data_IF_543843209231
#
_entry.id   IF_543843209231
#
_cell.length_a   1.000
_cell.length_b   1.000
_cell.length_c   1.000
_cell.angle_alpha   90.00
_cell.angle_beta   90.00
_cell.angle_gamma   90.00
#
_symmetry.space_group_name_H-M   'P 1'
#
loop_
_entity.id
_entity.type
_entity.pdbx_description
1 polymer ?
#
# COMPACT_ATOMS: atom_id res chain seq x y z
N UNK A 1 -70.93 22.50 49.71
CA UNK A 1 -69.14 23.01 49.60
C UNK A 1 -68.72 22.45 50.90
N UNK A 2 -67.68 21.20 50.53
CA UNK A 2 -66.78 20.59 51.36
C UNK A 2 -65.72 20.24 50.53
N UNK A 3 -64.91 20.07 49.77
CA UNK A 3 -63.26 19.68 49.22
C UNK A 3 -62.91 18.49 49.67
N UNK A 4 -63.06 17.59 49.61
CA UNK A 4 -62.35 16.32 49.97
C UNK A 4 -61.23 15.36 48.81
N UNK A 5 -59.87 15.73 49.28
CA UNK A 5 -59.03 14.00 49.23
C UNK A 5 -59.05 13.57 47.85
N UNK A 6 -58.21 13.83 46.79
CA UNK A 6 -56.46 13.31 46.73
C UNK A 6 -56.88 11.82 47.53
N UNK A 7 -56.05 10.84 46.78
CA UNK A 7 -54.81 9.78 46.67
C UNK A 7 -56.04 8.62 45.97
N UNK A 8 -55.44 8.25 44.68
CA UNK A 8 -55.21 6.93 44.08
C UNK A 8 -55.15 6.43 42.94
N UNK A 9 -53.89 6.27 41.79
CA UNK A 9 -53.35 5.12 42.02
C UNK A 9 -52.43 5.13 41.09
N UNK A 10 -50.76 5.14 41.35
CA UNK A 10 -49.57 4.85 40.74
C UNK A 10 -49.37 3.76 41.01
N UNK A 11 -49.05 2.48 40.22
CA UNK A 11 -48.37 1.17 39.83
C UNK A 11 -48.28 1.09 38.08
N UNK A 12 -47.69 1.68 37.46
CA UNK A 12 -46.32 0.57 36.65
C UNK A 12 -46.40 -0.68 36.55
N UNK A 13 -46.83 -0.41 34.91
CA UNK A 13 -45.96 -1.70 34.01
C UNK A 13 -44.84 -1.76 33.00
N UNK A 14 -43.74 -2.18 33.32
CA UNK A 14 -43.12 -1.67 32.54
C UNK A 14 -42.77 -2.68 31.10
N UNK A 15 -42.94 -2.62 30.10
CA UNK A 15 -41.80 -3.49 29.22
C UNK A 15 -40.82 -2.65 28.64
N UNK A 16 -39.64 -3.18 29.59
CA UNK A 16 -38.11 -2.93 28.70
C UNK A 16 -37.74 -4.05 27.70
N UNK A 17 -37.96 -3.63 26.54
CA UNK A 17 -37.67 -4.33 25.33
C UNK A 17 -36.30 -4.04 25.27
N UNK A 18 -35.00 -4.61 25.98
CA UNK A 18 -33.93 -4.87 25.78
C UNK A 18 -33.79 -5.64 24.47
N UNK A 19 -33.58 -4.97 23.19
CA UNK A 19 -33.10 -5.69 22.30
C UNK A 19 -31.40 -5.74 22.87
N UNK A 20 -30.66 -7.18 22.96
CA UNK A 20 -29.38 -7.33 23.12
C UNK A 20 -29.03 -7.24 21.16
N UNK A 21 -28.59 -6.16 20.86
CA UNK A 21 -27.96 -6.14 19.68
C UNK A 21 -26.28 -7.12 19.96
N UNK A 22 -26.66 -8.25 19.31
CA UNK A 22 -25.43 -9.18 19.31
C UNK A 22 -25.42 -8.90 17.77
N UNK A 23 -24.57 -8.10 17.08
CA UNK A 23 -24.18 -8.10 15.63
C UNK A 23 -22.81 -7.14 16.07
N UNK A 24 -21.13 -7.64 15.95
CA UNK A 24 -20.35 -7.33 16.13
C UNK A 24 -19.45 -7.76 16.14
N UNK A 25 -18.70 -8.62 15.66
CA UNK A 25 -17.52 -10.02 15.69
C UNK A 25 -16.91 -10.24 14.55
N UNK A 26 -17.42 -10.54 13.11
CA UNK A 26 -17.33 -10.68 11.40
C UNK A 26 -16.41 -9.76 10.81
N UNK A 27 -16.46 -8.24 10.93
CA UNK A 27 -16.03 -7.57 10.35
C UNK A 27 -14.82 -7.14 10.23
N UNK A 28 -13.71 -8.09 11.46
CA UNK A 28 -12.31 -7.10 12.10
C UNK A 28 -11.09 -7.85 11.53
N UNK A 29 -11.37 -9.37 11.03
CA UNK A 29 -10.59 -10.23 11.31
C UNK A 29 -9.86 -10.17 9.40
N UNK A 30 -11.16 -10.00 8.67
CA UNK A 30 -10.89 -9.89 7.37
C UNK A 30 -9.82 -8.49 6.96
N UNK A 31 -10.20 -7.54 7.71
CA UNK A 31 -9.25 -6.29 7.19
C UNK A 31 -7.66 -6.61 7.88
N UNK A 32 -7.23 -6.81 8.73
CA UNK A 32 -5.96 -7.18 9.20
C UNK A 32 -4.98 -7.82 8.46
N UNK A 33 -5.40 -8.86 7.46
CA UNK A 33 -4.85 -9.15 6.20
C UNK A 33 -4.62 -8.37 5.44
N UNK A 34 -5.24 -7.69 4.88
CA UNK A 34 -5.42 -7.02 4.13
C UNK A 34 -3.74 -5.39 4.26
N UNK A 35 -4.06 -5.30 5.50
CA UNK A 35 -2.68 -4.16 6.29
C UNK A 35 -1.41 -5.07 6.32
N UNK A 36 -1.10 -6.27 6.01
CA UNK A 36 -0.16 -6.78 6.24
C UNK A 36 0.48 -6.57 4.73
N UNK A 37 -0.09 -6.36 3.92
CA UNK A 37 0.45 -6.15 2.43
C UNK A 37 0.93 -4.86 2.06
N UNK A 38 0.59 -3.71 3.04
CA UNK A 38 1.27 -2.47 3.18
C UNK A 38 2.34 -2.03 3.74
N UNK A 39 2.77 -3.51 4.67
CA UNK A 39 3.89 -3.18 5.64
C UNK A 39 5.03 -4.43 5.15
N UNK A 40 5.96 -3.41 5.46
CA UNK A 40 7.44 -4.33 5.38
C UNK A 40 8.02 -3.68 6.30
N UNK A 41 8.99 -5.19 6.93
CA UNK A 41 10.55 -4.82 7.57
C UNK A 41 11.53 -4.87 6.75
N UNK A 42 12.32 -3.44 7.15
CA UNK A 42 13.34 -3.26 5.83
C UNK A 42 14.51 -3.64 7.19
N UNK A 43 16.17 -3.53 6.87
CA UNK A 43 16.86 -3.25 7.73
C UNK A 43 17.12 -1.78 8.22
N UNK A 44 16.44 -0.60 7.70
CA UNK A 44 16.63 0.58 7.85
C UNK A 44 15.22 1.16 8.74
N UNK A 45 14.33 0.21 9.13
CA UNK A 45 12.93 0.55 9.75
C UNK A 45 11.64 -0.19 9.26
N UNK A 46 10.41 0.00 9.62
CA UNK A 46 9.00 -0.38 8.93
C UNK A 46 9.06 0.56 7.88
N UNK A 47 8.98 0.62 6.19
CA UNK A 47 8.17 0.40 5.67
C UNK A 47 6.49 0.45 4.93
N UNK A 48 5.58 1.48 5.13
CA UNK A 48 4.39 1.91 5.05
C UNK A 48 4.09 2.71 4.44
N UNK A 49 3.06 2.22 2.89
CA UNK A 49 2.32 2.69 2.05
C UNK A 49 0.82 3.60 2.77
N UNK A 50 0.86 5.03 2.67
CA UNK A 50 -0.36 5.53 3.41
C UNK A 50 -1.04 6.62 2.24
N UNK A 51 -2.28 6.82 2.48
CA UNK A 51 -3.24 7.76 1.62
C UNK A 51 -3.39 9.19 2.28
N UNK A 52 -4.10 10.09 1.68
CA UNK A 52 -3.49 11.31 2.42
C UNK A 52 -4.26 11.96 3.57
N UNK A 53 -5.01 10.90 4.13
CA UNK A 53 -4.65 10.98 5.65
C UNK A 53 -3.90 10.24 6.21
N UNK A 54 -3.27 9.63 5.78
CA UNK A 54 -1.88 9.06 6.60
C UNK A 54 -2.58 7.82 7.14
N UNK A 55 -3.46 7.10 6.71
CA UNK A 55 -3.72 5.77 7.01
C UNK A 55 -3.58 4.43 5.92
N UNK A 56 -2.87 3.50 5.86
CA UNK A 56 -2.55 2.53 5.39
C UNK A 56 -3.62 2.37 4.00
N UNK A 57 -2.98 2.44 3.20
CA UNK A 57 -3.97 2.20 1.35
C UNK A 57 -3.23 1.45 0.29
N UNK A 58 -4.14 0.38 -0.26
CA UNK A 58 -3.15 0.06 -1.67
C UNK A 58 -3.12 1.23 -2.51
N UNK A 59 -4.23 2.29 -2.47
CA UNK A 59 -3.54 3.26 -2.82
C UNK A 59 -3.07 4.73 -2.60
N UNK A 60 -1.91 4.41 -2.27
CA UNK A 60 -1.18 5.23 -1.46
C UNK A 60 -0.73 6.58 -1.60
N UNK A 61 -1.00 7.36 -0.95
CA UNK A 61 -0.01 8.34 -1.71
C UNK A 61 1.26 9.03 -1.67
N UNK A 62 1.89 8.51 -0.31
CA UNK A 62 3.39 8.56 0.49
C UNK A 62 3.72 6.81 0.42
N UNK A 63 5.20 7.21 0.79
CA UNK A 63 5.76 5.34 1.26
C UNK A 63 6.64 6.46 2.37
N UNK A 64 6.41 5.56 3.44
CA UNK A 64 7.31 6.17 4.97
C UNK A 64 8.10 4.90 5.29
N UNK A 65 9.32 5.64 5.94
CA UNK A 65 10.25 4.67 6.45
C UNK A 65 10.41 5.43 7.83
N UNK A 66 9.77 4.12 8.81
CA UNK A 66 9.57 5.21 10.51
C UNK A 66 8.82 6.29 10.77
N UNK A 67 7.71 6.11 9.64
CA UNK A 67 6.73 7.36 9.73
C UNK A 67 7.22 8.81 8.83
N UNK A 68 8.49 8.63 8.50
CA UNK A 68 9.48 9.64 7.49
C UNK A 68 8.89 9.23 5.74
N UNK A 69 8.64 10.67 4.92
CA UNK A 69 8.39 10.15 3.94
C UNK A 69 9.31 10.21 3.66
N UNK A 70 9.78 9.28 2.51
CA UNK A 70 10.73 8.59 1.19
C UNK A 70 10.38 8.95 -0.05
N UNK A 71 8.80 8.92 -0.60
CA UNK A 71 8.32 8.99 -1.80
C UNK A 71 6.92 9.50 -1.65
N UNK A 72 6.47 10.53 -2.52
CA UNK A 72 5.13 10.84 -2.52
C UNK A 72 4.90 11.41 -3.94
N UNK A 73 3.35 11.11 -3.88
CA UNK A 73 2.56 11.62 -5.22
C UNK A 73 1.69 12.65 -5.02
N UNK A 74 1.83 13.06 -3.94
CA UNK A 74 0.96 14.44 -3.13
C UNK A 74 0.39 15.28 -4.68
N UNK A 75 1.64 15.82 -5.36
CA UNK A 75 1.49 16.58 -6.25
C UNK A 75 1.61 16.34 -7.65
N UNK A 76 1.99 14.88 -8.02
CA UNK A 76 2.01 14.12 -8.91
C UNK A 76 0.35 14.27 -9.93
N UNK A 77 0.74 14.72 -11.33
CA UNK A 77 0.04 14.32 -11.86
C UNK A 77 0.13 13.87 -13.37
N UNK A 78 -0.33 13.52 -14.37
CA UNK A 78 -0.34 12.71 -15.58
C UNK A 78 -0.59 13.39 -16.52
N UNK A 79 -0.27 13.31 -17.88
CA UNK A 79 -0.74 14.39 -18.97
C UNK A 79 -2.01 15.25 -19.10
N UNK A 80 -2.91 14.38 -18.49
CA UNK A 80 -4.42 14.43 -18.42
C UNK A 80 -5.14 15.28 -17.36
N UNK A 81 -3.97 15.55 -16.52
CA UNK A 81 -4.49 16.27 -14.52
C UNK A 81 -4.64 15.47 -13.80
N UNK A 82 -4.45 14.16 -13.88
CA UNK A 82 -5.12 13.64 -13.18
C UNK A 82 -3.87 12.67 -11.65
N UNK A 83 -4.40 13.09 -10.95
CA UNK A 83 -3.00 12.72 -9.27
C UNK A 83 -3.12 11.20 -9.55
N UNK A 84 -1.46 11.01 -9.37
CA UNK A 84 -0.78 9.68 -9.09
C UNK A 84 -0.99 9.30 -7.93
N UNK A 85 -1.20 7.78 -7.85
CA UNK A 85 -0.77 7.11 -6.34
C UNK A 85 0.02 6.19 -6.55
N UNK A 86 0.32 5.92 -5.62
CA UNK A 86 1.43 4.71 -5.18
C UNK A 86 0.82 3.37 -5.04
N UNK A 87 1.32 2.75 -5.60
CA UNK A 87 0.71 0.87 -5.35
C UNK A 87 1.82 -0.20 -5.48
N UNK A 88 1.65 -1.48 -4.91
CA UNK A 88 2.46 -1.91 -4.93
C UNK A 88 2.31 -3.43 -6.09
N UNK A 89 2.91 -3.63 -7.14
CA UNK A 89 2.76 -4.16 -8.28
C UNK A 89 2.25 -5.90 -7.76
N UNK A 90 1.75 -7.08 -8.34
CA UNK A 90 0.73 -8.23 -8.28
C UNK A 90 1.87 -8.80 -7.24
N UNK A 91 1.69 -9.88 -5.87
CA UNK A 91 2.94 -10.51 -5.57
C UNK A 91 3.13 -11.38 -5.85
N UNK A 92 2.38 -12.19 -7.03
CA UNK A 92 2.79 -13.10 -7.72
C UNK A 92 4.24 -12.47 -8.85
N UNK A 93 4.14 -11.44 -9.40
CA UNK A 93 5.09 -10.80 -10.48
C UNK A 93 6.54 -10.81 -9.48
N UNK A 94 6.43 -11.03 -8.32
CA UNK A 94 7.90 -11.20 -6.93
C UNK A 94 7.99 -9.47 -7.07
N UNK A 95 7.56 -8.59 -6.82
CA UNK A 95 7.54 -7.33 -6.96
C UNK A 95 8.54 -6.97 -5.73
N UNK A 96 8.95 -7.80 -4.75
CA UNK A 96 10.16 -7.13 -4.11
C UNK A 96 10.90 -8.63 -3.94
N UNK A 97 12.31 -7.94 -2.87
CA UNK A 97 13.26 -9.00 -2.86
C UNK A 97 12.94 -9.32 -1.00
N UNK A 98 13.05 -10.80 -1.34
CA UNK A 98 12.87 -11.25 0.29
C UNK A 98 14.31 -11.28 1.08
N UNK A 99 14.63 -10.85 1.78
CA UNK A 99 15.30 -11.41 3.08
C UNK A 99 15.39 -12.64 3.14
N UNK A 100 14.95 -13.40 3.18
CA UNK A 100 14.35 -14.72 3.78
C UNK A 100 13.41 -15.08 2.65
N UNK A 101 13.65 -16.54 2.72
CA UNK A 101 12.61 -17.68 1.73
C UNK A 101 11.77 -17.83 2.49
N UNK A 102 11.47 -17.75 3.60
CA UNK A 102 10.34 -18.03 4.46
C UNK A 102 9.62 -17.47 5.04
N UNK A 103 8.14 -17.46 4.83
CA UNK A 103 7.19 -16.68 5.53
C UNK A 103 7.14 -16.25 6.74
N UNK A 104 7.16 -15.10 7.46
CA UNK A 104 6.83 -15.31 8.91
C UNK A 104 5.90 -15.47 8.99
N UNK A 105 5.48 -15.96 10.12
CA UNK A 105 3.92 -16.25 10.40
C UNK A 105 3.44 -15.42 10.97
N UNK A 106 3.96 -13.77 11.43
CA UNK A 106 3.03 -13.05 12.47
C UNK A 106 3.69 -11.72 12.42
N UNK A 107 4.42 -10.98 11.22
CA UNK A 107 5.34 -9.76 10.68
C UNK A 107 5.22 -9.88 9.84
N UNK A 108 5.88 -7.58 9.17
CA UNK A 108 5.87 -7.81 8.08
C UNK A 108 6.95 -8.44 7.42
N UNK A 109 6.60 -8.66 6.02
CA UNK A 109 7.18 -9.17 5.04
C UNK A 109 8.62 -8.31 5.22
N UNK A 110 9.81 -9.31 5.47
CA UNK A 110 10.99 -8.61 5.59
C UNK A 110 12.06 -8.26 3.89
N UNK A 111 12.13 -7.16 3.72
CA UNK A 111 12.63 -6.96 2.31
C UNK A 111 13.97 -6.18 2.30
N UNK A 112 14.62 -6.76 0.92
CA UNK A 112 15.86 -5.34 0.72
C UNK A 112 15.20 -4.79 -0.05
N UNK A 113 14.20 -5.14 -1.70
CA UNK A 113 14.47 -3.93 -2.36
C UNK A 113 12.72 -4.47 -2.96
N UNK A 114 11.90 -3.30 -2.91
CA UNK A 114 10.30 -3.43 -3.69
C UNK A 114 10.36 -2.55 -5.18
N UNK A 115 9.67 -3.00 -5.85
CA UNK A 115 8.95 -2.25 -7.27
C UNK A 115 7.84 -1.44 -7.05
N UNK A 116 8.02 -0.30 -6.82
CA UNK A 116 6.58 0.53 -6.44
C UNK A 116 5.98 0.94 -8.05
N UNK A 117 4.68 1.13 -7.96
CA UNK A 117 4.14 1.36 -9.28
C UNK A 117 3.35 2.71 -8.74
N UNK A 118 3.54 3.57 -10.35
CA UNK A 118 2.85 4.92 -10.03
C UNK A 118 2.08 5.23 -11.02
N UNK A 119 0.97 5.36 -11.01
CA UNK A 119 -0.23 5.56 -11.90
C UNK A 119 -1.24 5.99 -11.42
N UNK A 120 -2.26 5.85 -12.30
CA UNK A 120 -4.32 6.37 -11.65
C UNK A 120 -4.32 5.42 -11.00
N UNK A 121 -3.93 3.84 -10.91
CA UNK A 121 -4.86 2.88 -10.83
C UNK A 121 -3.76 1.65 -10.72
N UNK A 122 -4.20 0.21 -10.60
CA UNK A 122 -3.10 -0.65 -10.85
C UNK A 122 -3.25 -1.15 -11.97
N UNK A 123 -4.31 -0.89 -13.25
CA UNK A 123 -4.60 -1.54 -14.11
C UNK A 123 -4.10 -0.04 -15.02
N UNK A 124 -3.91 0.88 -14.32
CA UNK A 124 -2.90 1.48 -15.27
C UNK A 124 -2.00 2.74 -14.65
N UNK A 125 -0.94 1.88 -14.88
CA UNK A 125 0.48 2.47 -14.44
C UNK A 125 0.95 3.17 -15.48
N UNK A 126 1.61 4.77 -15.12
CA UNK A 126 2.28 5.56 -15.44
C UNK A 126 4.33 5.18 -15.89
N UNK A 127 4.77 4.64 -14.84
CA UNK A 127 5.71 4.57 -14.43
C UNK A 127 5.96 4.10 -13.16
N UNK A 128 7.34 3.07 -12.97
CA UNK A 128 7.61 2.52 -11.82
C UNK A 128 8.61 3.05 -10.75
N UNK A 129 9.31 2.74 -9.83
CA UNK A 129 10.14 2.95 -8.85
C UNK A 129 11.18 1.98 -7.91
N UNK A 130 12.01 1.92 -7.89
CA UNK A 130 12.59 1.03 -6.93
C UNK A 130 12.70 1.61 -5.76
N UNK A 131 12.62 0.92 -4.41
CA UNK A 131 13.08 1.23 -3.34
C UNK A 131 14.24 0.31 -2.53
N UNK A 132 15.28 0.47 -2.29
CA UNK A 132 16.35 -0.32 -2.27
C UNK A 132 16.30 -0.16 -0.61
N UNK A 133 16.87 -0.91 0.12
CA UNK A 133 17.37 -1.23 1.14
C UNK A 133 18.36 -1.99 1.72
N UNK A 134 19.33 -2.08 0.78
CA UNK A 134 20.80 -2.87 0.91
C UNK A 134 21.89 -2.14 1.26
N UNK A 135 21.76 -0.64 0.64
CA UNK A 135 22.89 0.16 1.50
C UNK A 135 22.72 0.42 2.67
N UNK A 136 24.04 1.14 2.81
CA UNK A 136 24.01 2.15 4.25
C UNK A 136 22.70 3.05 4.36
N UNK A 137 21.89 3.73 3.21
CA UNK A 137 21.01 4.57 3.50
C UNK A 137 19.97 4.39 2.35
N UNK A 138 18.49 3.79 2.85
CA UNK A 138 17.51 3.55 1.55
C UNK A 138 17.61 4.74 0.75
N UNK A 139 17.53 3.80 -0.60
CA UNK A 139 17.90 4.78 -2.10
C UNK A 139 16.28 4.69 -2.07
N UNK A 140 16.07 5.57 -3.19
CA UNK A 140 14.97 5.47 -4.30
C UNK A 140 15.38 6.20 -5.38
N UNK A 141 14.68 4.75 -6.54
CA UNK A 141 15.58 4.80 -8.01
C UNK A 141 14.86 6.59 -8.59
N UNK A 142 15.39 6.84 -9.82
CA UNK A 142 14.75 7.42 -10.28
C UNK A 142 13.60 6.09 -10.92
N UNK A 143 12.67 7.47 -11.75
CA UNK A 143 11.68 6.97 -12.55
C UNK A 143 11.64 5.80 -13.64
N UNK A 144 11.52 4.76 -14.15
CA UNK A 144 11.83 4.27 -14.97
C UNK A 144 9.66 3.58 -15.62
N UNK A 145 10.41 2.84 -17.23
CA UNK A 145 8.95 2.33 -17.81
C UNK A 145 7.71 3.87 -17.67
N UNK A 146 8.42 5.50 -18.47
CA UNK A 146 7.58 6.23 -18.58
C UNK A 146 6.52 6.98 -19.66
N UNK A 147 6.07 6.55 -19.63
CA UNK A 147 4.53 6.75 -20.25
C UNK A 147 3.53 8.18 -19.49
N UNK A 148 4.06 9.38 -19.64
CA UNK A 148 3.79 10.69 -18.98
C UNK A 148 1.87 10.85 -20.17
N UNK A 149 1.66 10.30 -20.84
CA UNK A 149 0.59 10.70 -21.82
C UNK A 149 -0.46 9.56 -21.58
N UNK A 150 -0.35 8.34 -20.61
CA UNK A 150 -1.38 7.81 -20.54
C UNK A 150 -1.82 6.95 -21.56
N UNK A 151 -1.15 7.00 -22.58
CA UNK A 151 -1.74 6.45 -23.93
C UNK A 151 -2.00 4.71 -24.08
N UNK A 152 -0.86 4.17 -23.58
CA UNK A 152 -1.08 2.82 -23.17
C UNK A 152 -0.73 2.24 -21.38
N UNK A 153 -1.21 1.63 -20.81
CA UNK A 153 -0.94 0.58 -19.47
C UNK A 153 0.03 0.22 -19.65
N UNK A 154 1.18 0.74 -18.39
CA UNK A 154 2.45 0.09 -17.96
C UNK A 154 1.73 -0.86 -17.33
N UNK A 155 2.13 -3.06 -17.22
CA UNK A 155 2.06 -3.45 -16.26
C UNK A 155 3.31 -4.44 -16.11
N UNK A 156 3.23 -5.11 -14.62
CA UNK A 156 4.97 -5.17 -14.41
C UNK A 156 4.48 -6.39 -14.23
N UNK A 157 5.42 -7.24 -15.27
CA UNK A 157 5.59 -8.97 -15.00
C UNK A 157 6.04 -9.58 -14.02
N UNK A 158 7.54 -9.09 -13.57
CA UNK A 158 7.95 -9.63 -12.83
C UNK A 158 9.49 -9.02 -12.47
N UNK A 159 10.15 -9.29 -11.56
CA UNK A 159 11.53 -8.85 -10.91
C UNK A 159 12.29 -9.98 -10.81
N UNK A 160 13.06 -10.29 -11.21
CA UNK A 160 14.86 -10.86 -11.13
C UNK A 160 15.41 -10.09 -10.22
N UNK A 161 15.86 -10.25 -9.14
CA UNK A 161 16.21 -9.95 -8.01
C UNK A 161 17.84 -10.60 -8.54
N UNK A 162 19.08 -9.45 -8.56
CA UNK A 162 20.32 -9.72 -8.68
C UNK A 162 20.88 -8.95 -7.40
N UNK A 163 22.08 -9.69 -6.96
CA UNK A 163 23.30 -8.57 -5.77
C UNK A 163 23.76 -7.38 -6.45
N UNK A 164 24.17 -7.06 -7.70
CA UNK A 164 24.75 -6.36 -7.99
C UNK A 164 23.26 -5.58 -9.10
N UNK A 165 23.28 -6.37 -9.84
CA UNK A 165 21.94 -6.13 -10.98
C UNK A 165 20.72 -6.79 -10.72
N UNK A 166 19.89 -5.96 -10.99
CA UNK A 166 18.28 -6.95 -11.46
C UNK A 166 17.81 -6.29 -12.73
N UNK A 167 17.10 -7.39 -13.11
CA UNK A 167 16.35 -7.45 -14.12
C UNK A 167 14.69 -6.91 -14.01
N UNK A 168 14.12 -6.23 -14.81
CA UNK A 168 13.00 -5.57 -14.26
C UNK A 168 12.01 -6.14 -15.60
N UNK A 169 11.09 -6.50 -15.76
CA UNK A 169 10.48 -6.82 -17.28
C UNK A 169 8.64 -6.17 -16.66
N UNK A 170 8.56 -5.23 -17.68
CA UNK A 170 7.57 -4.51 -18.14
C UNK A 170 6.25 -5.57 -19.33
N UNK A 171 5.12 -5.42 -19.53
CA UNK A 171 4.36 -5.63 -20.29
C UNK A 171 5.13 -5.62 -21.53
N UNK A 172 5.30 -6.45 -22.70
CA UNK A 172 6.20 -5.97 -24.08
C UNK A 172 7.10 -6.53 -24.44
N UNK A 173 8.40 -5.86 -25.10
CA UNK A 173 9.57 -6.23 -25.21
C UNK A 173 10.25 -5.90 -24.10
N UNK A 174 9.40 -4.60 -23.39
CA UNK A 174 10.32 -3.65 -22.17
C UNK A 174 11.43 -4.41 -21.27
N UNK A 175 11.85 -4.60 -21.26
CA UNK A 175 13.23 -4.73 -20.13
C UNK A 175 14.17 -4.12 -19.24
N UNK A 176 14.22 -3.65 -18.25
CA UNK A 176 15.38 -2.76 -17.34
C UNK A 176 16.32 -3.57 -16.63
N UNK A 177 17.31 -3.02 -16.69
CA UNK A 177 18.03 -3.37 -15.71
C UNK A 177 18.31 -2.09 -14.70
N UNK A 178 18.12 -2.87 -12.88
CA UNK A 178 18.69 -1.88 -12.21
C UNK A 178 20.17 -2.43 -11.41
N UNK A 179 20.90 -1.22 -11.57
CA UNK A 179 22.03 -1.45 -10.28
C UNK A 179 21.54 -1.11 -8.90
N UNK A 180 22.10 -2.08 -8.69
CA UNK A 180 21.46 -1.50 -6.49
C UNK A 180 22.12 -0.33 -6.16
N UNK A 181 21.45 0.06 -5.88
CA UNK A 181 21.70 1.34 -5.01
C UNK A 181 21.73 2.60 -6.29
N UNK A 182 22.09 2.54 -7.21
CA UNK A 182 22.35 3.14 -8.59
C UNK A 182 20.74 3.46 -9.70
N UNK A 183 21.41 3.24 -10.87
CA UNK A 183 21.19 3.80 -12.20
C UNK A 183 19.79 2.56 -12.43
N UNK A 184 18.81 2.90 -12.97
CA UNK A 184 18.06 2.02 -14.02
C UNK A 184 18.28 2.54 -15.56
N UNK A 185 18.78 1.34 -16.60
CA UNK A 185 18.72 1.54 -18.03
C UNK A 185 17.67 0.66 -18.67
N UNK A 186 16.97 1.06 -19.71
CA UNK A 186 16.48 0.82 -20.55
C UNK A 186 15.00 1.35 -21.40
N UNK A 187 14.43 0.90 -21.79
CA UNK A 187 14.17 -0.50 -22.47
C UNK A 187 15.41 -1.01 -22.62
N UNK A 188 16.05 -2.41 -22.84
CA UNK A 188 16.89 -3.02 -23.01
C UNK A 188 16.27 -4.06 -24.87
N UNK A 189 17.17 -3.80 -25.70
CA UNK A 189 16.69 -4.80 -26.62
C UNK A 189 16.83 -6.45 -26.01
#
# INVERSE_FOLDING_TARGET
MKLYRFFTCLILLSMSVAFILTVSAQASEESDLDDLHLRFATKHGELTFVNKEGKLDVNAVEAKLDGKSILSSINQKDGWGVSLVIMIPDSHANPYQRTTKTKPPTRPLKIDRIVVAEGRSIDCVNQFIILDFTGEKPFVSERFGYNPEGKSCLHFVRAKWGKKESYIYLNGPDKFVYYTGGRVIGPLE
#
